data_IF_861048849998
#
_entry.id   IF_861048849998
#
_cell.length_a   1.000
_cell.length_b   1.000
_cell.length_c   1.000
_cell.angle_alpha   90.00
_cell.angle_beta   90.00
_cell.angle_gamma   90.00
#
_symmetry.space_group_name_H-M   'P 1'
#
loop_
_entity.id
_entity.type
_entity.pdbx_description
1 polymer ?
#
# COMPACT_ATOMS: atom_id res chain seq x y z
N UNK A 1 -8.24 8.71 10.76
CA UNK A 1 -7.00 8.74 9.77
C UNK A 1 -6.94 7.20 8.82
N UNK A 2 -7.16 7.27 7.67
CA UNK A 2 -6.27 6.02 7.18
C UNK A 2 -5.40 5.50 7.40
N UNK A 3 -4.76 4.43 7.72
CA UNK A 3 -3.55 3.94 7.95
C UNK A 3 -2.96 3.39 6.80
N UNK A 4 -3.41 3.73 5.54
CA UNK A 4 -2.80 3.42 4.52
C UNK A 4 -3.26 4.54 2.96
N UNK A 5 -2.17 5.03 2.69
CA UNK A 5 -2.29 5.73 1.29
C UNK A 5 -1.73 4.85 -0.31
N UNK A 6 -3.04 4.83 -0.96
CA UNK A 6 -2.60 4.48 -2.29
C UNK A 6 -1.49 4.86 -3.37
N UNK A 7 -0.63 4.07 -3.88
CA UNK A 7 0.51 5.05 -4.15
C UNK A 7 0.39 4.44 -5.67
N UNK A 8 0.04 3.45 -6.32
CA UNK A 8 -0.76 3.93 -8.13
C UNK A 8 -2.30 3.10 -7.77
N UNK A 9 -3.11 3.67 -8.83
CA UNK A 9 -4.64 3.57 -9.24
C UNK A 9 -4.83 3.35 -10.51
N UNK A 10 -5.21 2.24 -11.10
CA UNK A 10 -5.98 2.20 -12.15
C UNK A 10 -7.02 2.79 -12.54
N UNK A 11 -7.02 3.73 -13.33
CA UNK A 11 -8.36 4.50 -13.51
C UNK A 11 -8.42 4.44 -15.27
N UNK A 12 -9.74 3.81 -15.75
CA UNK A 12 -10.05 3.56 -17.51
C UNK A 12 -8.71 3.25 -18.16
N UNK A 13 -8.51 1.98 -17.66
CA UNK A 13 -7.39 0.72 -17.97
C UNK A 13 -5.82 2.14 -17.95
N UNK A 14 -5.74 2.92 -17.27
CA UNK A 14 -4.65 3.35 -17.28
C UNK A 14 -4.02 3.72 -15.77
N UNK A 15 -2.83 3.50 -15.66
CA UNK A 15 -2.29 3.40 -14.11
C UNK A 15 -1.52 5.05 -13.85
N UNK A 16 -1.88 5.45 -12.89
CA UNK A 16 -1.94 7.07 -12.55
C UNK A 16 -1.40 6.92 -11.03
N UNK A 17 -0.28 7.70 -11.14
CA UNK A 17 0.32 8.27 -9.36
C UNK A 17 -0.49 8.96 -8.72
N UNK A 18 -0.29 8.43 -7.70
CA UNK A 18 -1.27 9.41 -6.51
C UNK A 18 0.06 10.38 -5.87
N UNK A 19 -0.60 11.91 -6.31
CA UNK A 19 0.45 12.74 -5.66
C UNK A 19 0.87 12.92 -4.50
N UNK A 20 0.18 12.33 -3.45
CA UNK A 20 -0.44 12.39 -2.35
C UNK A 20 0.41 11.70 -1.47
N UNK A 21 0.55 10.55 -2.50
CA UNK A 21 1.54 8.87 -1.98
C UNK A 21 3.48 9.61 -2.02
N UNK A 22 3.39 10.08 -3.46
CA UNK A 22 4.61 10.89 -3.30
C UNK A 22 4.62 11.97 -2.75
N UNK A 23 4.29 12.70 -2.11
CA UNK A 23 4.82 13.79 -0.89
C UNK A 23 5.01 13.30 0.43
N UNK A 24 4.27 11.74 0.96
CA UNK A 24 4.41 11.43 1.72
C UNK A 24 5.83 10.50 1.66
N UNK A 25 6.86 10.09 0.32
CA UNK A 25 7.35 9.52 0.50
C UNK A 25 8.61 10.37 0.28
N UNK A 26 8.72 11.92 -0.38
CA UNK A 26 9.25 12.65 -0.53
C UNK A 26 10.10 13.39 0.74
N UNK A 27 9.05 12.72 1.80
CA UNK A 27 9.11 13.48 3.07
C UNK A 27 10.53 12.56 3.86
N UNK A 28 10.59 11.08 3.02
CA UNK A 28 11.53 10.09 4.30
C UNK A 28 13.15 10.35 3.51
N UNK A 29 13.59 10.28 4.30
CA UNK A 29 15.20 10.80 3.98
C UNK A 29 15.83 9.48 4.19
N UNK A 30 15.71 8.65 5.29
CA UNK A 30 16.19 7.56 5.70
C UNK A 30 15.86 6.65 5.00
N UNK A 31 16.59 5.32 5.07
CA UNK A 31 17.08 4.39 4.31
C UNK A 31 15.60 3.16 4.48
N UNK A 32 14.98 2.99 3.43
CA UNK A 32 13.57 2.22 3.64
C UNK A 32 13.84 1.04 3.26
N UNK A 33 13.41 -0.01 3.61
CA UNK A 33 12.97 -1.36 3.05
C UNK A 33 11.87 -1.64 2.40
N UNK A 34 11.47 -2.15 1.28
CA UNK A 34 10.04 -2.28 0.66
C UNK A 34 10.20 -3.53 0.08
N UNK A 35 8.66 -3.81 0.81
CA UNK A 35 8.31 -5.20 0.79
C UNK A 35 6.73 -5.06 -0.45
N UNK A 36 6.58 -6.24 -1.20
CA UNK A 36 5.57 -6.05 -1.94
C UNK A 36 5.23 -7.27 -1.72
N UNK A 37 3.93 -7.90 -2.00
CA UNK A 37 3.11 -8.76 -1.70
C UNK A 37 2.03 -8.84 -3.22
N UNK A 38 2.44 -10.17 -3.95
CA UNK A 38 1.55 -10.01 -5.52
C UNK A 38 0.53 -11.46 -5.29
N UNK A 39 -0.24 -11.74 -5.74
CA UNK A 39 -1.08 -13.13 -6.17
C UNK A 39 -2.54 -13.00 -6.65
N UNK A 40 -3.12 -14.17 -6.94
CA UNK A 40 -4.73 -13.80 -6.98
C UNK A 40 -5.71 -13.41 -6.02
N UNK A 41 -7.06 -13.00 -6.31
CA UNK A 41 -7.70 -11.98 -5.71
C UNK A 41 -8.06 -13.04 -3.99
N UNK A 42 -8.31 -13.03 -3.30
CA UNK A 42 -8.62 -13.88 -2.26
C UNK A 42 -7.62 -14.61 -1.54
N UNK A 43 -6.17 -14.49 -1.73
CA UNK A 43 -5.30 -14.95 -1.17
C UNK A 43 -4.75 -14.77 0.04
N UNK A 44 -5.52 -14.11 0.48
CA UNK A 44 -4.97 -13.29 2.24
C UNK A 44 -3.84 -12.31 1.93
N UNK A 45 -3.87 -11.61 0.87
CA UNK A 45 -2.03 -10.79 0.72
C UNK A 45 -2.62 -10.00 1.62
N UNK A 46 -3.91 -8.97 1.82
CA UNK A 46 -4.08 -8.15 2.53
C UNK A 46 -3.99 -7.62 4.07
N UNK A 47 -4.32 -9.58 4.72
CA UNK A 47 -4.02 -9.74 5.96
C UNK A 47 -2.59 -10.02 6.17
N UNK A 48 -1.60 -10.61 5.13
CA UNK A 48 -0.13 -10.54 5.64
C UNK A 48 0.29 -9.43 5.79
N UNK A 49 0.29 -8.67 4.99
CA UNK A 49 0.29 -6.92 4.90
C UNK A 49 -0.06 -6.49 6.31
N UNK A 50 -0.90 -6.55 6.89
CA UNK A 50 -1.43 -6.48 8.37
C UNK A 50 -0.49 -7.28 9.10
N UNK A 51 -0.27 -8.31 9.49
CA UNK A 51 0.62 -8.85 10.26
C UNK A 51 1.67 -8.37 10.17
N UNK A 52 2.67 -8.23 8.87
CA UNK A 52 3.92 -7.74 8.61
C UNK A 52 3.86 -6.24 9.11
N UNK A 53 2.72 -5.15 9.42
CA UNK A 53 2.90 -4.09 9.99
C UNK A 53 2.35 -4.32 11.35
N UNK A 54 2.36 -5.17 11.81
CA UNK A 54 1.89 -5.09 13.33
C UNK A 54 1.01 -4.63 13.72
N UNK A 55 -0.27 -4.22 12.70
CA UNK A 55 -1.89 -3.63 12.76
C UNK A 55 -2.67 -3.84 12.19
N UNK A 56 -4.14 -4.17 13.02
CA UNK A 56 -5.39 -4.87 12.25
C UNK A 56 -5.80 -3.74 11.49
N UNK A 57 -5.94 -2.74 11.29
CA UNK A 57 -6.41 -1.19 10.73
C UNK A 57 -5.09 -1.03 9.45
N UNK A 58 -4.93 -1.37 9.19
CA UNK A 58 -4.00 -1.35 7.74
C UNK A 58 -4.59 -0.92 6.45
N UNK A 59 -4.46 -1.90 5.82
CA UNK A 59 -5.26 -2.42 4.44
C UNK A 59 -6.90 -3.42 4.94
N UNK A 60 -7.32 -2.94 4.17
CA UNK A 60 -9.02 -3.90 3.86
C UNK A 60 -8.73 -5.00 3.86
N UNK A 61 -9.03 -6.14 4.43
CA UNK A 61 -9.32 -7.52 4.30
C UNK A 61 -10.52 -7.75 3.12
N UNK A 62 -10.39 -8.53 2.27
CA UNK A 62 -11.92 -9.08 1.51
C UNK A 62 -11.65 -10.64 0.96
#
# INVERSE_FOLDING_TARGET
MDLTVCLIKETDGLLQVNPEAIEVLSKISQPVVVVSIVGLLRTGKSYLMNKLAGSQNGFAVG
#
